data_IF_577278613251
#
_entry.id   IF_577278613251
#
_cell.length_a   1.000
_cell.length_b   1.000
_cell.length_c   1.000
_cell.angle_alpha   90.00
_cell.angle_beta   90.00
_cell.angle_gamma   90.00
#
_symmetry.space_group_name_H-M   'P 1'
#
loop_
_entity.id
_entity.type
_entity.pdbx_description
1 polymer ?
#
# COMPACT_ATOMS: atom_id res chain seq x y z
N UNK A 1 -55.79 -13.01 -34.19
CA UNK A 1 -55.20 -14.40 -35.63
C UNK A 1 -53.97 -13.28 -35.69
N UNK A 2 -52.97 -13.84 -35.14
CA UNK A 2 -50.91 -12.81 -35.53
C UNK A 2 -50.64 -13.62 -36.97
N UNK A 3 -50.45 -13.05 -37.51
CA UNK A 3 -50.07 -13.73 -39.36
C UNK A 3 -48.33 -14.31 -38.87
N UNK A 4 -48.11 -15.69 -39.42
CA UNK A 4 -46.86 -16.00 -38.92
C UNK A 4 -45.50 -15.37 -39.64
N UNK A 5 -46.09 -14.14 -40.78
CA UNK A 5 -44.82 -13.27 -40.89
C UNK A 5 -44.31 -11.99 -39.59
N UNK A 6 -45.38 -11.69 -38.99
CA UNK A 6 -45.12 -11.11 -37.55
C UNK A 6 -44.61 -11.69 -36.65
N UNK A 7 -44.79 -13.22 -36.48
CA UNK A 7 -44.11 -14.40 -35.23
C UNK A 7 -42.87 -14.37 -35.75
N UNK A 8 -42.55 -14.47 -37.28
CA UNK A 8 -41.02 -14.45 -37.33
C UNK A 8 -40.36 -13.70 -37.27
N UNK A 9 -40.81 -11.55 -37.84
CA UNK A 9 -39.96 -10.51 -37.02
C UNK A 9 -39.97 -10.69 -35.65
N UNK A 10 -40.97 -10.79 -34.77
CA UNK A 10 -40.77 -10.65 -33.27
C UNK A 10 -39.91 -11.66 -32.70
N UNK A 11 -39.67 -12.45 -33.12
CA UNK A 11 -38.93 -13.92 -32.81
C UNK A 11 -37.17 -13.18 -33.33
N UNK A 12 -37.17 -12.55 -34.27
CA UNK A 12 -35.79 -12.08 -34.34
C UNK A 12 -35.29 -11.05 -34.36
N UNK A 13 -36.13 -10.03 -33.58
CA UNK A 13 -35.67 -8.94 -32.89
C UNK A 13 -35.39 -9.34 -31.55
N UNK A 14 -36.19 -10.35 -30.79
CA UNK A 14 -36.25 -10.81 -29.64
C UNK A 14 -34.33 -11.52 -29.52
N UNK A 15 -34.41 -12.07 -30.53
CA UNK A 15 -32.61 -12.60 -30.19
C UNK A 15 -32.07 -11.52 -30.27
N UNK A 16 -32.08 -10.77 -31.06
CA UNK A 16 -31.36 -9.80 -31.81
C UNK A 16 -31.46 -8.72 -30.53
N UNK A 17 -31.90 -8.47 -29.59
CA UNK A 17 -32.20 -7.57 -28.23
C UNK A 17 -31.26 -8.79 -27.23
N UNK A 18 -31.49 -10.13 -27.01
CA UNK A 18 -31.28 -10.95 -25.97
C UNK A 18 -29.48 -10.52 -26.61
N UNK A 19 -28.72 -10.78 -27.40
CA UNK A 19 -27.19 -10.86 -28.39
C UNK A 19 -26.97 -9.35 -27.56
N UNK A 20 -27.86 -8.40 -27.89
CA UNK A 20 -27.20 -6.75 -27.84
C UNK A 20 -27.06 -7.23 -26.25
N UNK A 21 -28.28 -6.87 -25.23
CA UNK A 21 -28.03 -7.55 -24.01
C UNK A 21 -26.94 -8.27 -23.65
N UNK A 22 -27.13 -9.20 -23.99
CA UNK A 22 -25.17 -10.10 -23.65
C UNK A 22 -24.16 -9.07 -24.22
N UNK A 23 -23.85 -8.73 -25.26
CA UNK A 23 -22.81 -8.02 -25.78
C UNK A 23 -22.63 -6.94 -24.71
N UNK A 24 -23.43 -5.92 -24.76
CA UNK A 24 -23.68 -5.06 -23.33
C UNK A 24 -22.91 -5.44 -21.95
N UNK A 25 -23.21 -6.23 -21.47
CA UNK A 25 -23.44 -7.49 -20.12
C UNK A 25 -21.86 -7.65 -20.89
N UNK A 26 -21.27 -8.83 -21.56
CA UNK A 26 -20.19 -8.82 -22.09
C UNK A 26 -19.02 -7.93 -22.83
N UNK A 27 -19.15 -6.97 -22.64
CA UNK A 27 -18.22 -5.70 -22.64
C UNK A 27 -17.62 -4.86 -21.74
N UNK A 28 -17.91 -5.49 -20.25
CA UNK A 28 -17.55 -4.88 -19.01
C UNK A 28 -15.67 -4.84 -19.35
N UNK A 29 -15.81 -3.77 -19.56
CA UNK A 29 -14.50 -3.07 -19.76
C UNK A 29 -13.09 -3.87 -19.56
N UNK A 30 -12.39 -4.82 -20.71
CA UNK A 30 -11.79 -5.71 -21.04
C UNK A 30 -10.23 -4.80 -20.09
N UNK A 31 -10.72 -3.49 -20.71
CA UNK A 31 -9.19 -2.13 -20.69
C UNK A 31 -9.54 -1.54 -18.69
N UNK A 32 -10.66 -1.80 -17.91
CA UNK A 32 -10.60 -1.49 -16.78
C UNK A 32 -9.97 -2.59 -15.79
N UNK A 33 -10.30 -3.90 -16.08
CA UNK A 33 -9.84 -5.19 -15.86
C UNK A 33 -8.60 -5.14 -15.59
N UNK A 34 -8.18 -4.72 -17.06
CA UNK A 34 -5.98 -4.96 -16.86
C UNK A 34 -5.69 -3.61 -16.37
N UNK A 35 -6.68 -2.57 -15.91
CA UNK A 35 -6.28 -1.37 -14.88
C UNK A 35 -6.29 -1.79 -13.41
N UNK A 36 -6.80 -2.13 -13.46
CA UNK A 36 -7.13 -3.12 -11.68
C UNK A 36 -6.70 -3.70 -11.64
N UNK A 37 -5.78 -4.64 -12.66
CA UNK A 37 -5.01 -6.18 -12.33
C UNK A 37 -3.22 -5.19 -12.16
N UNK A 38 -3.18 -4.04 -13.13
CA UNK A 38 -2.18 -3.79 -12.63
C UNK A 38 -1.90 -2.84 -11.64
N UNK A 39 -2.88 -1.88 -11.26
CA UNK A 39 -2.93 -1.45 -9.76
C UNK A 39 -2.86 -2.24 -8.30
N UNK A 40 -3.21 -3.97 -8.59
CA UNK A 40 -3.45 -4.55 -7.52
C UNK A 40 -2.11 -5.20 -8.00
N UNK A 41 -1.14 -5.61 -8.49
CA UNK A 41 0.14 -5.94 -8.21
C UNK A 41 0.96 -4.85 -8.06
N UNK A 42 0.77 -3.77 -8.10
CA UNK A 42 1.73 -2.10 -7.56
C UNK A 42 1.39 -2.13 -5.79
N UNK A 43 0.32 -2.67 -5.57
CA UNK A 43 -0.14 -2.84 -3.92
C UNK A 43 0.04 -3.99 -4.11
N UNK A 44 0.32 -5.53 -4.30
CA UNK A 44 0.83 -6.06 -4.19
C UNK A 44 2.36 -6.30 -4.08
N UNK A 45 2.85 -5.59 -4.51
CA UNK A 45 4.56 -5.16 -4.28
C UNK A 45 4.78 -4.50 -3.47
N UNK A 46 3.95 -3.34 -2.99
CA UNK A 46 4.44 -2.96 -1.79
C UNK A 46 4.36 -3.49 -0.37
N UNK A 47 3.33 -4.66 -0.29
CA UNK A 47 2.82 -5.22 0.56
C UNK A 47 4.38 -6.49 0.34
N UNK A 48 4.76 -6.89 -0.50
CA UNK A 48 5.47 -7.87 -0.71
C UNK A 48 5.53 -9.18 -1.57
N UNK A 49 4.41 -9.01 -2.03
CA UNK A 49 3.51 -9.88 -2.87
C UNK A 49 4.04 -9.45 -4.52
N UNK A 50 5.24 -9.67 -4.88
CA UNK A 50 6.13 -10.17 -5.82
C UNK A 50 5.54 -11.30 -6.22
N UNK A 51 4.69 -11.35 -7.60
CA UNK A 51 4.86 -12.55 -7.93
C UNK A 51 6.03 -12.51 -8.99
N UNK A 52 6.71 -14.10 -9.29
CA UNK A 52 8.04 -13.96 -9.50
C UNK A 52 7.97 -13.57 -11.57
N UNK A 53 8.31 -12.55 -11.68
CA UNK A 53 9.18 -12.11 -12.77
C UNK A 53 10.33 -12.53 -13.21
N UNK A 54 10.31 -13.65 -14.57
CA UNK A 54 10.98 -14.48 -15.35
C UNK A 54 12.40 -14.04 -15.43
N UNK A 55 13.33 -13.84 -14.50
CA UNK A 55 14.91 -13.55 -14.79
C UNK A 55 15.51 -14.63 -14.47
N UNK A 56 16.75 -14.74 -14.73
CA UNK A 56 17.78 -15.83 -14.75
C UNK A 56 18.61 -15.13 -13.15
N UNK A 57 18.29 -16.43 -12.25
CA UNK A 57 20.10 -15.98 -11.42
C UNK A 57 20.05 -15.23 -10.66
N UNK A 58 19.73 -15.64 -9.20
CA UNK A 58 20.69 -15.47 -8.06
C UNK A 58 20.28 -16.17 -6.58
N UNK A 59 20.10 -16.66 -6.34
CA UNK A 59 20.25 -17.45 -5.06
C UNK A 59 20.41 -16.64 -4.24
N UNK A 60 18.99 -16.41 -3.32
CA UNK A 60 19.13 -15.58 -2.07
C UNK A 60 17.99 -15.03 -1.55
N UNK A 61 17.41 -15.83 -0.26
CA UNK A 61 16.41 -15.78 -0.03
C UNK A 61 14.97 -15.45 -0.39
N UNK A 62 14.41 -16.55 -0.87
CA UNK A 62 12.76 -16.42 -1.53
C UNK A 62 11.91 -16.93 -0.06
N UNK A 63 11.52 -15.20 0.83
CA UNK A 63 10.38 -15.12 1.42
C UNK A 63 9.31 -15.70 0.83
N UNK A 64 8.57 -16.97 0.61
CA UNK A 64 7.63 -16.66 -0.36
C UNK A 64 6.46 -15.99 1.47
N UNK A 65 6.63 -15.00 1.59
CA UNK A 65 5.91 -14.42 2.74
C UNK A 65 4.64 -13.61 2.02
N UNK A 66 3.34 -14.40 2.65
CA UNK A 66 1.99 -14.09 2.20
C UNK A 66 2.31 -12.43 2.35
N UNK A 67 1.31 -12.17 1.01
CA UNK A 67 0.76 -10.39 1.39
C UNK A 67 -0.22 -10.24 2.44
N UNK A 68 -0.50 -11.41 3.13
CA UNK A 68 -1.33 -11.07 4.33
C UNK A 68 -0.25 -10.60 5.76
N UNK A 69 0.92 -11.64 5.67
CA UNK A 69 2.21 -11.56 6.67
C UNK A 69 2.77 -10.70 6.65
N UNK A 70 3.05 -9.86 5.80
CA UNK A 70 3.80 -8.53 5.41
C UNK A 70 3.97 -7.53 6.61
N UNK A 71 5.18 -7.13 6.47
CA UNK A 71 5.77 -6.63 7.93
C UNK A 71 4.54 -5.07 7.73
N UNK A 72 4.32 -4.34 6.45
CA UNK A 72 3.28 -3.13 6.18
C UNK A 72 2.03 -2.80 7.60
N UNK A 73 1.72 -4.50 7.31
CA UNK A 73 0.83 -4.61 8.66
C UNK A 73 0.99 -4.43 10.21
N UNK A 74 2.16 -4.63 10.51
CA UNK A 74 2.57 -4.93 11.74
C UNK A 74 3.50 -3.62 12.07
N UNK A 75 3.99 -2.60 11.14
CA UNK A 75 4.47 -1.55 11.57
C UNK A 75 3.52 -0.62 11.65
N UNK A 76 3.64 0.15 12.98
CA UNK A 76 2.79 1.40 13.25
C UNK A 76 2.44 1.07 14.88
N UNK A 77 2.84 -0.37 15.67
CA UNK A 77 2.23 -0.47 16.95
C UNK A 77 3.27 0.61 18.04
N UNK A 78 3.83 1.60 17.70
CA UNK A 78 4.54 2.51 18.54
C UNK A 78 5.96 1.58 18.89
N UNK A 79 6.29 0.33 18.59
CA UNK A 79 7.50 0.10 18.70
C UNK A 79 8.54 0.81 18.64
N UNK A 80 9.45 1.57 19.61
CA UNK A 80 10.73 2.10 18.87
C UNK A 80 11.52 0.30 18.52
N UNK A 81 11.81 -0.08 17.33
CA UNK A 81 12.29 -0.44 17.13
C UNK A 81 13.68 0.25 16.43
N UNK A 82 14.70 -0.32 17.42
CA UNK A 82 15.97 0.92 16.70
C UNK A 82 16.26 -0.21 15.63
N UNK A 83 16.51 0.88 14.49
CA UNK A 83 16.77 0.51 13.40
C UNK A 83 18.06 -0.74 13.36
N UNK A 84 18.16 -1.70 13.79
CA UNK A 84 19.41 -2.86 13.48
C UNK A 84 20.50 -1.75 12.68
N UNK A 85 21.49 -1.90 13.15
CA UNK A 85 22.55 -1.44 12.14
C UNK A 85 23.45 -2.50 11.46
N UNK A 86 22.27 -3.18 11.00
CA UNK A 86 22.80 -4.28 9.51
C UNK A 86 22.45 -3.18 8.61
N UNK A 87 24.08 -3.05 8.78
CA UNK A 87 25.16 -2.43 7.04
C UNK A 87 23.91 -3.40 6.11
N UNK A 88 23.44 -1.97 5.58
CA UNK A 88 23.03 -2.19 4.13
C UNK A 88 24.31 -2.67 3.33
N UNK A 89 23.79 -4.28 2.93
CA UNK A 89 24.68 -4.82 2.31
C UNK A 89 25.00 -4.04 0.74
N UNK A 90 26.35 -3.81 1.05
CA UNK A 90 26.61 -2.61 -0.05
C UNK A 90 26.31 -2.83 -1.65
N UNK A 91 24.90 -2.48 -2.18
CA UNK A 91 24.39 -2.43 -3.15
C UNK A 91 25.50 -1.65 -4.39
N UNK A 92 25.76 -2.61 -5.50
CA UNK A 92 26.74 -2.14 -6.57
C UNK A 92 26.65 -0.88 -6.85
N UNK A 93 27.59 0.03 -6.56
CA UNK A 93 27.44 1.75 -6.70
C UNK A 93 27.27 2.02 -8.53
N UNK A 94 27.59 0.58 -8.99
CA UNK A 94 27.33 1.04 -10.50
C UNK A 94 26.00 -0.13 -10.64
N UNK A 95 25.45 -0.56 -9.96
CA UNK A 95 23.93 -0.88 -10.47
C UNK A 95 22.82 0.07 -10.65
N UNK A 96 22.01 -0.10 -11.78
CA UNK A 96 21.32 0.74 -12.31
C UNK A 96 20.34 1.06 -11.34
N UNK A 97 20.30 0.38 -10.46
CA UNK A 97 19.22 0.63 -9.10
C UNK A 97 19.32 1.19 -7.86
N UNK A 98 20.76 1.42 -7.64
CA UNK A 98 21.81 2.06 -6.95
C UNK A 98 20.91 3.00 -6.06
N UNK A 99 20.49 3.88 -7.16
CA UNK A 99 19.77 5.48 -6.35
C UNK A 99 18.16 5.13 -5.73
N UNK A 100 17.87 3.63 -5.99
CA UNK A 100 16.32 3.59 -5.78
C UNK A 100 16.18 3.10 -4.34
N UNK A 101 15.00 3.87 -3.67
CA UNK A 101 14.86 3.48 -1.98
C UNK A 101 14.85 2.26 -1.68
N UNK A 102 15.52 1.33 -0.60
CA UNK A 102 15.63 0.24 0.20
C UNK A 102 14.06 -0.36 0.51
N UNK A 103 13.92 -1.68 -0.71
CA UNK A 103 13.28 -2.53 0.06
C UNK A 103 13.19 -3.39 1.40
N UNK A 104 11.90 -3.02 2.44
CA UNK A 104 12.19 -3.03 4.07
C UNK A 104 12.44 -4.58 4.38
N UNK A 105 11.70 -5.18 2.97
CA UNK A 105 11.63 -6.47 3.13
C UNK A 105 12.61 -7.34 2.66
N UNK A 106 13.10 -7.02 1.76
CA UNK A 106 14.26 -7.62 0.83
C UNK A 106 15.51 -6.96 1.15
N UNK A 107 15.37 -5.81 1.82
CA UNK A 107 16.56 -5.28 2.23
C UNK A 107 17.43 -5.15 1.07
N UNK A 108 17.39 -4.40 -0.24
CA UNK A 108 17.70 -4.25 -1.41
C UNK A 108 17.08 -3.25 -2.15
N UNK A 109 17.74 -2.43 -2.80
CA UNK A 109 17.32 -1.25 -3.62
C UNK A 109 15.83 -2.42 -3.98
N UNK A 110 14.99 -1.55 -4.60
CA UNK A 110 13.72 -1.71 -5.68
C UNK A 110 14.19 -1.81 -7.31
N UNK A 111 13.91 -2.63 -7.51
CA UNK A 111 14.50 -2.71 -9.25
C UNK A 111 13.58 -1.60 -10.04
N UNK A 112 14.06 -0.46 -11.06
CA UNK A 112 13.33 0.02 -12.04
C UNK A 112 11.98 -0.11 -12.45
N UNK A 113 11.84 -1.54 -12.43
CA UNK A 113 10.67 -1.42 -12.91
C UNK A 113 9.80 -1.32 -11.82
N UNK A 114 9.95 -2.15 -10.60
CA UNK A 114 9.57 -1.74 -9.21
C UNK A 114 8.94 -1.06 -8.72
N UNK A 115 10.13 0.39 -9.42
CA UNK A 115 9.69 2.25 -9.37
C UNK A 115 8.79 2.84 -10.06
N UNK A 116 8.78 1.89 -11.20
CA UNK A 116 7.74 2.33 -12.62
C UNK A 116 6.13 1.65 -11.69
N UNK A 117 6.05 0.83 -11.69
CA UNK A 117 4.58 0.45 -11.36
C UNK A 117 4.59 0.72 -9.85
N UNK A 118 5.31 1.89 -8.95
CA UNK A 118 4.94 2.90 -7.90
C UNK A 118 4.15 3.92 -8.52
N UNK A 119 4.71 4.32 -9.59
CA UNK A 119 4.04 5.69 -10.39
C UNK A 119 2.55 6.07 -9.90
N UNK A 120 1.69 4.82 -10.41
CA UNK A 120 0.40 4.92 -10.41
C UNK A 120 -0.25 5.15 -9.13
N UNK A 121 0.31 4.43 -7.92
CA UNK A 121 0.14 4.92 -6.94
C UNK A 121 0.86 6.35 -6.17
N UNK A 122 1.68 5.97 -6.19
CA UNK A 122 2.06 8.07 -6.52
C UNK A 122 1.27 8.70 -6.75
N UNK A 123 0.43 8.41 -8.59
CA UNK A 123 -0.46 9.75 -8.85
C UNK A 123 -1.96 9.52 -7.90
N UNK A 124 -1.96 8.61 -7.10
CA UNK A 124 -3.24 8.16 -6.58
C UNK A 124 -3.29 8.32 -5.46
N UNK A 125 -2.47 8.55 -4.94
CA UNK A 125 -2.17 9.21 -3.37
C UNK A 125 -0.59 9.64 -2.80
N UNK A 126 -0.37 11.32 -3.61
CA UNK A 126 0.44 11.57 -3.48
C UNK A 126 1.17 12.38 -2.39
N UNK A 127 0.30 12.97 -1.50
CA UNK A 127 0.75 12.55 0.18
C UNK A 127 1.16 11.53 0.93
N UNK A 128 0.83 10.42 0.30
CA UNK A 128 1.50 8.93 1.24
C UNK A 128 2.75 8.65 1.49
N UNK A 129 3.45 8.91 2.29
CA UNK A 129 4.54 8.51 2.62
C UNK A 129 5.34 7.64 2.32
N UNK A 130 4.33 5.93 2.46
CA UNK A 130 4.97 5.22 2.93
C UNK A 130 5.17 4.42 0.88
N UNK A 131 4.51 5.19 0.02
CA UNK A 131 5.08 4.44 -1.34
C UNK A 131 6.68 5.43 -1.58
N UNK A 132 7.28 4.09 -2.27
CA UNK A 132 8.56 4.55 -2.61
C UNK A 132 8.53 4.99 -3.59
N UNK A 133 9.35 6.49 -3.14
CA UNK A 133 9.87 7.42 -4.29
C UNK A 133 11.50 7.62 -4.28
N UNK A 134 11.57 8.07 -5.50
CA UNK A 134 13.20 8.61 -5.54
C UNK A 134 13.24 9.46 -5.67
N UNK A 135 14.01 10.33 -4.29
CA UNK A 135 14.54 11.00 -3.89
C UNK A 135 15.79 11.87 -4.51
N UNK A 136 15.80 13.28 -4.53
CA UNK A 136 17.16 13.92 -4.76
C UNK A 136 17.66 13.62 -3.45
N UNK A 137 19.49 14.17 -3.85
CA UNK A 137 20.21 14.25 -2.64
C UNK A 137 20.19 15.52 -1.67
N UNK A 138 19.45 16.07 -1.87
CA UNK A 138 18.72 17.05 -0.85
C UNK A 138 17.49 16.23 0.08
N UNK A 139 16.65 15.85 -0.88
CA UNK A 139 15.73 15.29 -0.12
C UNK A 139 16.01 14.29 0.81
N UNK A 140 16.73 13.22 0.21
CA UNK A 140 17.53 12.53 0.85
C UNK A 140 18.08 12.55 2.20
N UNK A 141 18.84 13.71 2.31
CA UNK A 141 19.05 14.25 3.72
C UNK A 141 18.48 14.79 4.22
N UNK A 142 17.16 15.67 3.30
CA UNK A 142 16.34 16.19 4.62
C UNK A 142 15.34 15.55 5.11
N UNK A 143 15.32 14.18 4.84
CA UNK A 143 14.44 12.73 5.13
C UNK A 143 15.03 12.07 5.85
N UNK A 144 16.80 12.05 5.85
CA UNK A 144 17.17 11.50 7.20
C UNK A 144 17.26 12.03 8.13
N UNK A 145 17.26 13.80 7.90
CA UNK A 145 17.19 14.33 9.38
C UNK A 145 15.62 14.32 9.69
N UNK A 146 14.75 13.98 9.37
CA UNK A 146 13.28 13.82 9.79
C UNK A 146 13.25 12.68 10.54
N UNK A 147 13.45 11.76 10.01
CA UNK A 147 13.53 10.34 10.65
C UNK A 147 14.38 10.09 11.80
N UNK A 148 15.84 10.92 11.58
CA UNK A 148 16.25 11.15 12.95
C UNK A 148 15.74 11.63 14.10
N UNK A 149 14.82 13.00 13.67
CA UNK A 149 14.24 13.70 14.46
C UNK A 149 13.10 13.31 15.67
N UNK A 150 12.32 12.29 14.60
CA UNK A 150 11.06 11.73 15.09
C UNK A 150 11.71 10.47 15.96
N UNK A 151 12.74 9.77 15.25
CA UNK A 151 13.36 8.56 16.52
C UNK A 151 13.98 9.11 17.99
N UNK A 152 14.66 10.38 17.97
CA UNK A 152 14.72 10.92 19.28
C UNK A 152 13.09 11.46 19.91
N UNK A 153 12.45 11.81 19.29
CA UNK A 153 11.01 11.92 19.57
C UNK A 153 10.39 11.00 20.46
N UNK A 154 10.46 9.91 19.43
CA UNK A 154 10.26 8.51 20.10
C UNK A 154 10.39 8.33 21.35
N UNK A 155 12.09 8.21 21.48
CA UNK A 155 12.40 7.54 22.70
C UNK A 155 12.70 8.70 23.99
N UNK A 156 12.39 10.34 23.54
CA UNK A 156 11.99 11.18 24.42
C UNK A 156 10.28 10.83 25.29
N UNK A 157 9.46 10.61 24.33
CA UNK A 157 8.06 10.55 24.56
C UNK A 157 8.25 9.17 25.23
N UNK A 158 8.69 7.99 25.34
CA UNK A 158 8.84 6.74 25.93
C UNK A 158 9.28 7.09 27.28
N UNK A 159 10.96 7.98 27.03
CA UNK A 159 11.36 8.19 28.68
C UNK A 159 10.42 9.32 29.58
N UNK A 160 9.68 10.02 28.61
CA UNK A 160 8.76 11.04 29.52
C UNK A 160 9.48 12.42 29.66
N UNK A 161 10.18 12.56 28.87
CA UNK A 161 11.65 13.85 28.62
C UNK A 161 11.21 14.63 27.85
N UNK A 162 10.14 14.17 26.84
CA UNK A 162 9.95 14.74 26.09
C UNK A 162 9.82 16.18 25.70
N UNK A 163 9.44 17.13 25.08
CA UNK A 163 9.52 18.43 25.00
C UNK A 163 8.14 18.78 24.15
N UNK A 164 7.20 19.70 24.38
CA UNK A 164 5.88 19.96 23.78
C UNK A 164 5.90 19.35 22.24
N UNK A 165 7.14 20.21 21.52
CA UNK A 165 7.39 20.13 19.75
C UNK A 165 7.70 18.38 19.60
N UNK A 166 8.21 17.66 20.36
CA UNK A 166 8.90 16.29 20.09
C UNK A 166 7.88 15.45 20.76
N UNK A 167 6.65 15.58 21.22
CA UNK A 167 5.47 15.12 21.62
C UNK A 167 4.41 15.24 20.41
N UNK A 168 4.53 16.64 20.23
CA UNK A 168 3.42 16.49 18.38
C UNK A 168 3.62 16.48 17.61
N UNK A 169 5.45 16.13 17.42
CA UNK A 169 5.83 15.68 16.48
C UNK A 169 6.11 13.92 15.68
N UNK A 170 6.50 13.61 16.90
CA UNK A 170 5.79 12.02 17.41
C UNK A 170 4.69 11.64 17.14
N UNK A 171 3.61 12.31 17.73
CA UNK A 171 2.22 11.49 17.10
C UNK A 171 1.73 12.15 16.09
N UNK A 172 1.94 13.17 15.78
CA UNK A 172 1.43 13.21 14.22
C UNK A 172 2.03 12.67 13.25
N UNK A 173 3.17 12.27 13.29
CA UNK A 173 3.81 10.68 12.44
C UNK A 173 3.37 9.71 12.63
N UNK A 174 3.27 9.49 13.94
CA UNK A 174 2.31 8.02 14.17
C UNK A 174 0.60 7.82 13.41
N UNK A 175 0.33 9.05 13.81
CA UNK A 175 -1.23 9.25 12.63
C UNK A 175 -0.86 9.32 11.16
N UNK A 176 0.27 9.93 10.94
CA UNK A 176 -0.30 10.60 9.52
C UNK A 176 0.28 8.49 8.64
N UNK A 177 1.63 8.02 9.20
CA UNK A 177 2.04 6.76 8.98
C UNK A 177 0.97 5.76 8.84
N UNK A 178 -0.28 5.62 10.17
CA UNK A 178 -1.62 5.00 9.83
C UNK A 178 -2.37 5.30 9.28
N UNK A 179 -2.63 6.95 9.27
CA UNK A 179 -3.73 7.55 7.80
C UNK A 179 -3.17 6.39 6.33
N UNK A 180 -1.91 6.56 6.11
CA UNK A 180 -1.01 6.69 4.98
C UNK A 180 -1.32 4.89 4.70
N UNK A 181 -1.16 4.21 5.64
CA UNK A 181 -1.54 2.64 5.91
C UNK A 181 -2.71 2.50 5.23
N UNK A 182 -3.63 2.88 5.62
CA UNK A 182 -5.12 2.70 6.02
C UNK A 182 -5.75 3.43 4.48
N UNK A 183 -5.30 3.92 3.85
CA UNK A 183 -5.67 4.28 2.26
C UNK A 183 -5.18 3.59 1.57
N UNK A 184 -3.89 2.52 1.78
CA UNK A 184 -3.46 1.63 0.67
C UNK A 184 -4.22 0.29 0.95
N UNK A 185 -4.73 0.31 2.35
CA UNK A 185 -5.65 -0.99 2.01
C UNK A 185 -7.14 -0.90 2.02
N UNK A 186 -7.75 -0.17 2.49
CA UNK A 186 -8.56 0.70 1.47
C UNK A 186 -9.18 0.48 0.29
N UNK A 187 -7.73 1.30 -0.88
CA UNK A 187 -8.05 0.61 -1.88
C UNK A 187 -7.71 -0.90 -2.25
N UNK A 188 -6.70 -1.51 -1.80
CA UNK A 188 -6.74 -3.10 -1.73
C UNK A 188 -8.01 -3.70 -1.94
N UNK A 189 -8.68 -3.32 -0.79
CA UNK A 189 -9.89 -3.94 -0.49
C UNK A 189 -11.04 -3.77 -1.40
N UNK A 190 -11.00 -2.57 -2.34
CA UNK A 190 -11.37 -2.10 -3.35
C UNK A 190 -11.21 -2.83 -4.93
N UNK A 191 -9.71 -2.91 -4.88
CA UNK A 191 -9.89 -3.08 -6.13
C UNK A 191 -10.23 -4.90 -6.04
N UNK A 192 -10.02 -5.66 -4.55
CA UNK A 192 -9.75 -7.20 -4.47
C UNK A 192 -11.88 -7.55 -4.43
N UNK A 193 -12.85 -6.34 -4.17
CA UNK A 193 -14.26 -6.34 -4.27
C UNK A 193 -14.51 -6.98 -5.48
N UNK A 194 -15.40 -7.85 -4.98
CA UNK A 194 -16.06 -8.79 -6.46
C UNK A 194 -15.24 -9.41 -7.30
N UNK A 195 -14.51 -9.77 -6.57
CA UNK A 195 -13.51 -10.77 -7.21
C UNK A 195 -13.57 -12.53 -7.01
N UNK A 196 -14.22 -12.28 -6.34
CA UNK A 196 -15.62 -13.64 -6.18
C UNK A 196 -14.58 -14.74 -4.98
N UNK A 197 -13.48 -14.27 -4.43
CA UNK A 197 -12.80 -14.72 -3.73
C UNK A 197 -13.11 -14.70 -2.10
N UNK A 198 -14.30 -15.37 -1.42
CA UNK A 198 -14.77 -15.11 -0.32
C UNK A 198 -13.71 -14.74 0.61
N UNK A 199 -12.28 -15.86 0.57
CA UNK A 199 -11.71 -15.58 2.09
C UNK A 199 -10.67 -14.55 1.75
N UNK A 200 -10.36 -14.62 0.53
CA UNK A 200 -9.20 -13.54 0.59
C UNK A 200 -10.28 -11.91 0.83
N UNK A 201 -11.12 -11.62 0.31
CA UNK A 201 -12.10 -10.20 0.94
C UNK A 201 -11.83 -10.33 2.62
N UNK A 202 -12.59 -11.89 3.21
CA UNK A 202 -12.44 -11.58 4.38
C UNK A 202 -11.13 -11.18 5.65
N UNK A 203 -10.11 -11.69 4.54
CA UNK A 203 -8.86 -11.62 5.22
C UNK A 203 -8.21 -9.99 4.96
N UNK A 204 -8.68 -9.69 3.93
CA UNK A 204 -8.61 -8.41 3.65
C UNK A 204 -9.77 -7.08 4.67
N UNK A 205 -10.58 -7.31 5.06
CA UNK A 205 -11.76 -7.20 5.68
C UNK A 205 -11.07 -7.09 7.33
N UNK A 206 -10.39 -7.84 7.58
CA UNK A 206 -9.82 -8.36 8.95
C UNK A 206 -8.95 -7.79 9.10
N UNK A 207 -7.71 -7.02 8.08
CA UNK A 207 -6.67 -6.18 8.62
C UNK A 207 -6.90 -4.87 8.25
N UNK A 208 -8.01 -4.68 7.60
CA UNK A 208 -8.60 -3.42 7.42
C UNK A 208 -9.06 -2.53 8.83
N UNK A 209 -9.76 -3.38 9.08
CA UNK A 209 -10.50 -3.60 10.89
C UNK A 209 -9.11 -3.31 11.75
N UNK A 210 -8.58 -4.35 11.65
CA UNK A 210 -7.20 -4.08 12.71
C UNK A 210 -6.11 -2.27 12.13
N UNK A 211 -5.85 -2.02 11.23
CA UNK A 211 -5.62 -0.87 10.84
C UNK A 211 -6.45 0.16 11.61
N UNK A 212 -7.65 0.55 11.22
CA UNK A 212 -8.59 0.67 11.76
C UNK A 212 -8.61 0.90 13.38
N UNK A 213 -8.47 0.26 13.92
CA UNK A 213 -8.43 0.09 15.11
C UNK A 213 -7.06 1.22 15.76
N UNK A 214 -5.86 0.25 14.88
CA UNK A 214 -4.30 1.14 15.47
C UNK A 214 -4.83 2.63 15.02
N UNK A 215 -5.48 3.31 14.39
CA UNK A 215 -5.37 4.81 13.73
C UNK A 215 -6.40 5.29 15.08
N UNK A 216 -7.54 4.63 15.72
CA UNK A 216 -8.42 5.04 16.95
C UNK A 216 -7.25 4.72 18.22
N UNK A 217 -6.47 4.21 18.28
CA UNK A 217 -5.62 4.15 19.03
C UNK A 217 -4.61 4.75 19.46
N UNK A 218 -3.82 5.48 18.14
CA UNK A 218 -3.27 6.35 18.19
C UNK A 218 -3.85 7.70 18.29
N UNK A 219 -5.00 8.25 17.30
CA UNK A 219 -5.44 9.08 17.88
C UNK A 219 -6.16 9.42 19.59
N UNK A 220 -6.54 8.85 20.37
CA UNK A 220 -6.76 8.63 21.36
C UNK A 220 -5.07 9.27 22.35
N UNK A 221 -4.59 8.41 22.04
CA UNK A 221 -3.26 8.39 22.49
C UNK A 221 -2.20 9.80 22.51
N UNK A 222 -2.66 9.72 21.20
CA UNK A 222 -2.22 11.91 20.72
C UNK A 222 -3.08 12.55 21.72
N UNK A 223 -4.34 12.28 21.60
CA UNK A 223 -5.23 13.34 22.52
C UNK A 223 -5.19 13.45 24.45
N UNK A 224 -4.53 12.30 24.42
CA UNK A 224 -4.28 11.50 25.61
C UNK A 224 -2.50 12.71 26.05
N UNK A 225 -1.78 11.95 25.56
CA UNK A 225 -0.59 12.93 25.64
C UNK A 225 -0.82 14.62 25.47
N UNK A 226 -1.56 15.07 24.14
CA UNK A 226 -1.86 16.50 24.37
C UNK A 226 -2.24 17.17 25.75
N UNK A 227 -3.44 16.41 26.63
CA UNK A 227 -3.95 16.96 27.17
C UNK A 227 -2.88 16.81 28.72
N UNK A 228 -1.97 15.69 28.73
CA UNK A 228 -1.07 15.41 29.58
C UNK A 228 -0.06 16.39 29.80
N UNK A 229 0.38 16.44 28.31
CA UNK A 229 1.50 18.18 28.19
C UNK A 229 1.15 19.50 27.86
N UNK A 230 -0.13 19.75 28.76
CA UNK A 230 -1.02 20.59 27.85
C UNK A 230 -0.73 21.96 27.25
N UNK A 231 -0.78 21.21 25.99
CA UNK A 231 -0.82 21.74 24.70
C UNK A 231 -2.38 21.53 23.99
N UNK A 232 -3.54 20.88 25.14
CA UNK A 232 -4.35 20.91 24.45
C UNK A 232 -4.87 21.66 25.63
#
# INVERSE_FOLDING_TARGET
MISIRKLVIYSGISISLIVLVWILFSSEDSSEKERKSKEADSVALLLGGGSPSSGSGSSGGKTNESIFDSSFYKSGKGEYIESDKGEPKEADPNAADADNPVNPQTNKPYTNEEMERFSQLRERFPDNSLIPKKLSPAEKEAKRQEDSRIAEAARNVFARTATHDQIRSYYQNMEKQTQDRMDIINYLVDLQKGSGEEETEKKLNNIQESIKNQLQQVQKEKENAFKQAGIL
#
